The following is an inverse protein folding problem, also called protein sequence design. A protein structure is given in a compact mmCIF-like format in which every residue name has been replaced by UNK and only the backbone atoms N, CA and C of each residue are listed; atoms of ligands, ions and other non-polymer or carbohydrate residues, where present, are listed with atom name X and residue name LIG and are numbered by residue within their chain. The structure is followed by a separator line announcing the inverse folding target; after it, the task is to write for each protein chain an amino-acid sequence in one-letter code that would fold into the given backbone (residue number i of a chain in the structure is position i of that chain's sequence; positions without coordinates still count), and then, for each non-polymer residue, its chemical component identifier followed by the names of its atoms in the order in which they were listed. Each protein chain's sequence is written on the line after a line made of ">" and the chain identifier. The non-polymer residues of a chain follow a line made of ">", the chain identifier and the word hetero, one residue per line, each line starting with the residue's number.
data_IF_383173730470
#
_entry.id   IF_383173730470
#
_cell.length_a   1.000
_cell.length_b   1.000
_cell.length_c   1.000
_cell.angle_alpha   90.00
_cell.angle_beta   90.00
_cell.angle_gamma   90.00
#
_symmetry.space_group_name_H-M   'P 1'
#
loop_
_entity.id
_entity.type
_entity.pdbx_description
1 polymer ?
#
# COMPACT_ATOMS: atom_id res chain seq x y z
N UNK A 1 40.27 24.40 -0.21
CA UNK A 1 39.37 24.78 -1.25
C UNK A 1 38.09 25.23 -0.54
N UNK A 2 38.22 26.79 -0.63
CA UNK A 2 37.33 27.81 0.04
C UNK A 2 35.88 27.88 -1.02
N UNK A 3 34.45 28.29 -0.45
CA UNK A 3 33.65 28.24 -0.88
C UNK A 3 33.19 29.64 -1.20
N UNK A 4 32.84 29.99 -2.47
CA UNK A 4 32.32 31.27 -3.00
C UNK A 4 31.04 31.79 -3.13
N UNK A 5 30.24 32.53 -2.59
CA UNK A 5 28.83 33.30 -3.01
C UNK A 5 28.97 33.72 -4.42
N UNK A 6 28.43 33.73 -5.52
CA UNK A 6 28.37 34.36 -7.09
C UNK A 6 27.31 35.01 -7.72
N UNK A 7 27.11 35.63 -8.16
CA UNK A 7 25.83 35.56 -8.63
C UNK A 7 25.74 34.77 -9.95
N UNK A 8 24.57 34.41 -10.18
CA UNK A 8 24.41 33.46 -11.04
C UNK A 8 24.13 33.51 -12.80
N UNK A 9 23.92 34.82 -13.04
CA UNK A 9 24.64 35.03 -14.19
C UNK A 9 26.01 35.30 -14.33
N UNK A 10 26.92 34.68 -13.39
CA UNK A 10 28.42 35.15 -13.34
C UNK A 10 28.88 33.55 -13.93
N UNK A 11 27.86 32.24 -13.32
CA UNK A 11 28.27 30.87 -13.76
C UNK A 11 27.66 30.87 -15.42
N UNK A 12 28.78 30.33 -15.93
CA UNK A 12 28.98 29.91 -17.52
C UNK A 12 28.65 27.92 -17.60
N UNK A 13 27.45 27.68 -18.45
CA UNK A 13 27.39 26.46 -18.44
C UNK A 13 28.15 26.23 -19.84
N UNK A 14 29.03 25.18 -19.97
CA UNK A 14 29.50 24.34 -20.79
C UNK A 14 28.95 23.93 -21.81
N UNK A 15 29.06 24.54 -23.34
CA UNK A 15 28.03 24.21 -24.01
C UNK A 15 27.91 22.74 -25.08
N UNK A 16 29.39 22.09 -24.37
CA UNK A 16 29.57 21.26 -25.31
C UNK A 16 29.72 19.70 -24.33
N UNK A 17 28.57 20.04 -23.06
CA UNK A 17 28.00 18.74 -22.27
C UNK A 17 27.39 17.60 -22.88
N UNK A 18 28.19 16.53 -22.64
CA UNK A 18 27.43 15.61 -23.40
C UNK A 18 26.12 14.90 -22.07
N UNK A 19 25.79 15.54 -21.18
CA UNK A 19 24.92 14.65 -20.28
C UNK A 19 23.90 15.41 -20.49
N UNK A 20 22.42 15.11 -20.63
CA UNK A 20 21.38 15.25 -21.16
C UNK A 20 20.77 15.08 -19.39
N UNK A 21 20.61 16.41 -19.08
CA UNK A 21 20.00 16.24 -17.52
C UNK A 21 18.91 17.69 -17.07
N UNK A 22 18.23 17.53 -17.94
CA UNK A 22 16.63 17.98 -17.93
C UNK A 22 16.04 17.12 -16.82
N UNK A 23 15.85 16.24 -17.02
CA UNK A 23 14.89 15.16 -16.28
C UNK A 23 14.67 15.25 -14.44
N UNK A 24 16.26 15.05 -14.32
CA UNK A 24 16.62 15.44 -12.89
C UNK A 24 16.90 17.11 -12.38
N UNK A 25 16.52 18.10 -13.21
CA UNK A 25 16.56 19.17 -12.47
C UNK A 25 14.95 19.51 -11.36
N UNK A 26 14.15 18.91 -11.65
CA UNK A 26 13.10 18.78 -10.51
C UNK A 26 13.43 18.57 -9.51
N UNK A 27 13.93 17.10 -9.75
CA UNK A 27 13.82 16.50 -8.11
C UNK A 27 15.81 17.23 -7.74
N UNK A 28 16.08 17.89 -8.23
CA UNK A 28 17.26 18.97 -7.39
C UNK A 28 17.06 20.20 -7.09
N UNK A 29 15.99 20.69 -7.80
CA UNK A 29 15.30 22.21 -7.70
C UNK A 29 14.50 21.80 -5.85
N UNK A 30 13.84 20.72 -5.65
CA UNK A 30 13.28 20.17 -4.44
C UNK A 30 13.87 20.05 -3.46
N UNK A 31 14.52 19.35 -3.40
CA UNK A 31 16.19 19.41 -3.04
C UNK A 31 17.07 20.65 -2.21
N UNK A 32 17.15 21.05 -3.10
CA UNK A 32 17.52 22.22 -2.48
C UNK A 32 16.55 23.33 -1.94
N UNK A 33 15.44 23.33 -1.82
CA UNK A 33 14.36 23.64 -1.67
C UNK A 33 13.83 23.43 0.04
N UNK A 34 14.01 21.87 0.19
CA UNK A 34 13.65 21.16 1.49
C UNK A 34 15.22 21.45 2.18
N UNK A 35 16.46 20.98 1.59
CA UNK A 35 17.37 21.00 2.57
C UNK A 35 18.42 22.16 2.12
N UNK A 36 18.14 23.32 1.78
CA UNK A 36 19.14 24.22 1.45
C UNK A 36 20.10 23.64 0.56
N UNK A 37 21.02 24.44 0.55
CA UNK A 37 22.14 24.59 -0.94
C UNK A 37 23.49 23.31 -0.05
N UNK A 38 23.26 22.36 0.30
CA UNK A 38 24.49 21.45 0.57
C UNK A 38 25.94 20.96 -0.70
N UNK A 39 25.74 21.31 -1.55
CA UNK A 39 26.78 20.71 -2.58
C UNK A 39 27.04 22.11 -3.58
N UNK A 40 28.44 22.72 -3.14
CA UNK A 40 28.52 23.79 -4.28
C UNK A 40 28.67 23.90 -5.83
N UNK A 41 28.78 24.32 -7.01
CA UNK A 41 28.85 24.30 -8.61
C UNK A 41 30.39 24.57 -8.53
N UNK A 42 31.13 23.11 -9.22
CA UNK A 42 32.37 23.53 -9.95
C UNK A 42 32.64 23.90 -10.72
N UNK A 43 33.53 25.60 -10.65
CA UNK A 43 33.47 26.07 -11.35
C UNK A 43 35.08 25.87 -12.41
N UNK A 44 35.64 26.20 -13.60
CA UNK A 44 36.99 26.51 -13.74
C UNK A 44 37.51 28.50 -13.32
N UNK A 45 38.65 28.73 -13.76
CA UNK A 45 39.11 29.87 -13.61
C UNK A 45 38.25 30.74 -14.42
N UNK A 46 37.81 30.52 -15.20
CA UNK A 46 36.43 31.51 -16.23
C UNK A 46 35.21 31.60 -15.72
N UNK A 47 34.77 30.69 -14.56
CA UNK A 47 33.28 30.77 -14.32
C UNK A 47 32.58 28.94 -15.20
N UNK A 48 33.48 28.86 -15.88
CA UNK A 48 32.66 27.51 -16.56
C UNK A 48 32.38 26.48 -15.99
N UNK A 49 31.41 25.67 -15.48
CA UNK A 49 30.92 25.23 -15.41
C UNK A 49 31.67 23.77 -15.75
N UNK A 50 32.36 22.83 -14.22
CA UNK A 50 33.00 21.75 -14.41
C UNK A 50 31.76 20.59 -13.74
N UNK A 51 31.12 20.66 -12.73
CA UNK A 51 30.36 19.75 -12.25
C UNK A 51 28.83 20.59 -11.78
N UNK A 52 28.01 20.23 -11.83
CA UNK A 52 26.49 20.76 -11.42
C UNK A 52 25.59 21.57 -12.39
N UNK A 53 25.95 21.21 -13.43
CA UNK A 53 24.90 21.78 -14.30
C UNK A 53 23.53 21.42 -14.34
N UNK A 54 23.13 20.73 -13.08
CA UNK A 54 21.61 20.26 -12.65
C UNK A 54 21.19 21.46 -11.96
N UNK A 55 22.00 21.59 -10.81
CA UNK A 55 21.96 22.04 -9.82
C UNK A 55 21.71 24.00 -9.92
N UNK A 56 22.50 24.07 -11.28
CA UNK A 56 22.56 26.03 -11.73
C UNK A 56 21.51 25.98 -12.72
N UNK A 57 20.95 24.30 -13.04
CA UNK A 57 19.36 24.58 -13.91
C UNK A 57 18.43 25.00 -13.06
N UNK A 58 18.71 24.24 -11.72
CA UNK A 58 17.93 23.94 -10.42
C UNK A 58 17.68 25.68 -10.01
N UNK A 59 18.79 26.24 -9.68
CA UNK A 59 19.01 27.60 -9.28
C UNK A 59 18.16 28.28 -9.70
N UNK A 60 18.07 28.39 -11.30
CA UNK A 60 17.38 29.00 -12.07
C UNK A 60 16.13 29.25 -12.30
N UNK A 61 15.90 28.08 -12.14
CA UNK A 61 14.40 27.85 -11.94
C UNK A 61 13.58 28.00 -10.61
N UNK A 62 14.41 28.11 -9.65
CA UNK A 62 14.00 28.17 -8.09
C UNK A 62 13.95 30.06 -8.25
N UNK A 63 14.38 30.35 -9.19
CA UNK A 63 14.94 32.49 -9.31
C UNK A 63 16.05 33.05 -8.27
N UNK A 64 17.22 32.09 -8.04
CA UNK A 64 18.31 32.65 -6.79
C UNK A 64 18.99 33.13 -7.87
N UNK A 65 19.46 34.44 -7.02
CA UNK A 65 20.18 35.51 -7.43
C UNK A 65 21.78 35.03 -7.14
N UNK A 66 22.35 34.41 -6.29
CA UNK A 66 23.36 33.70 -5.95
C UNK A 66 23.40 32.31 -5.95
N UNK A 67 24.56 32.10 -6.00
CA UNK A 67 24.86 29.97 -5.78
C UNK A 67 26.37 30.08 -5.52
N UNK A 68 27.15 29.24 -4.48
CA UNK A 68 27.66 28.44 -3.69
C UNK A 68 28.68 28.01 -5.14
N UNK A 69 29.69 28.74 -5.34
CA UNK A 69 30.88 27.57 -5.84
C UNK A 69 32.04 27.28 -6.01
N UNK A 70 32.60 26.42 -5.84
CA UNK A 70 34.15 26.20 -5.82
C UNK A 70 35.37 26.50 -7.11
N UNK A 71 35.84 27.32 -6.93
CA UNK A 71 36.83 27.11 -8.17
C UNK A 71 37.87 26.38 -8.59
N UNK A 72 37.84 25.67 -9.26
CA UNK A 72 38.72 24.52 -9.32
C UNK A 72 40.65 25.04 -10.58
N UNK A 73 41.18 26.27 -9.52
CA UNK A 73 41.86 26.59 -10.08
C UNK A 73 43.27 26.21 -10.49
N UNK A 74 43.78 25.19 -9.93
CA UNK A 74 44.59 24.53 -9.68
C UNK A 74 44.97 23.20 -10.98
N UNK A 75 43.74 23.26 -11.85
CA UNK A 75 43.79 22.40 -12.76
C UNK A 75 43.71 22.50 -14.14
N UNK A 76 44.89 21.84 -14.97
CA UNK A 76 44.87 22.34 -16.21
C UNK A 76 43.77 21.97 -17.21
N UNK A 77 43.80 22.69 -18.38
CA UNK A 77 42.49 22.50 -19.15
C UNK A 77 42.39 21.03 -19.85
N UNK A 78 42.93 19.99 -19.39
CA UNK A 78 42.74 19.05 -20.35
C UNK A 78 42.45 18.33 -18.07
N UNK A 79 42.69 18.21 -17.77
CA UNK A 79 42.68 18.01 -16.26
C UNK A 79 40.66 18.77 -16.13
N UNK A 80 40.50 19.76 -16.58
CA UNK A 80 38.85 20.14 -16.49
C UNK A 80 38.11 19.35 -17.38
N UNK A 81 38.15 19.14 -18.29
CA UNK A 81 38.00 18.32 -19.67
C UNK A 81 37.62 17.05 -18.94
N UNK A 82 38.62 16.42 -18.35
CA UNK A 82 38.69 14.76 -17.71
C UNK A 82 38.11 14.95 -16.96
N UNK A 83 37.97 15.72 -15.82
CA UNK A 83 37.20 15.85 -14.44
C UNK A 83 35.69 15.86 -14.76
N UNK A 84 35.03 16.67 -15.90
CA UNK A 84 33.62 16.59 -16.23
C UNK A 84 33.11 15.37 -16.49
N UNK A 85 33.83 14.83 -17.11
CA UNK A 85 33.98 13.56 -17.81
C UNK A 85 33.58 11.77 -16.76
N UNK A 86 35.09 12.27 -15.55
CA UNK A 86 34.93 11.16 -14.54
C UNK A 86 33.88 11.11 -13.06
N UNK A 87 33.63 12.68 -13.07
CA UNK A 87 32.46 12.85 -12.26
C UNK A 87 31.28 12.31 -12.14
N UNK A 88 30.75 12.72 -13.69
CA UNK A 88 29.63 11.99 -14.09
C UNK A 88 29.34 10.27 -14.23
N UNK A 89 31.24 9.82 -14.95
CA UNK A 89 31.16 8.37 -15.16
C UNK A 89 31.11 7.41 -13.45
N UNK A 90 31.68 8.28 -12.34
CA UNK A 90 32.02 7.27 -11.58
C UNK A 90 30.90 7.24 -10.81
N UNK A 91 29.57 8.61 -10.52
CA UNK A 91 28.26 8.57 -10.24
C UNK A 91 27.91 6.88 -10.66
N UNK A 92 27.72 7.02 -12.02
CA UNK A 92 27.24 5.53 -12.78
C UNK A 92 27.18 3.64 -12.29
N UNK A 93 28.71 3.89 -11.66
CA UNK A 93 29.59 2.78 -11.24
C UNK A 93 29.17 2.27 -9.96
N UNK A 94 28.44 3.20 -9.38
CA UNK A 94 27.65 2.96 -7.89
C UNK A 94 25.88 2.91 -7.97
N UNK A 95 25.77 1.31 -7.28
CA UNK A 95 24.73 0.90 -7.33
C UNK A 95 24.16 1.02 -5.59
N UNK A 96 22.84 1.17 -5.52
CA UNK A 96 22.20 1.32 -4.13
C UNK A 96 21.88 -0.15 -4.06
N UNK A 97 22.39 -0.26 -2.41
CA UNK A 97 22.11 -1.30 -1.73
C UNK A 97 20.46 -1.27 -1.48
N UNK A 98 20.00 -1.79 -2.14
CA UNK A 98 18.88 -1.67 -1.99
C UNK A 98 17.85 -1.79 -1.02
N UNK A 99 18.25 -3.19 -0.06
CA UNK A 99 17.88 -3.46 0.77
C UNK A 99 17.75 -2.43 2.07
N UNK A 100 19.00 -2.00 2.15
CA UNK A 100 19.25 -0.97 2.94
C UNK A 100 18.19 0.50 2.83
N UNK A 101 18.50 0.50 1.38
CA UNK A 101 18.12 1.86 1.23
C UNK A 101 16.45 2.05 1.63
N UNK A 102 15.57 0.83 1.24
CA UNK A 102 14.33 0.84 1.15
C UNK A 102 13.93 0.80 3.01
N UNK A 103 15.05 0.03 3.73
CA UNK A 103 14.93 0.21 5.46
C UNK A 103 15.26 2.28 5.54
N UNK A 104 15.95 2.87 5.20
CA UNK A 104 16.68 4.15 5.68
C UNK A 104 15.16 4.86 4.25
N UNK A 105 14.57 4.71 3.54
CA UNK A 105 13.35 5.27 3.28
C UNK A 105 12.18 5.36 4.21
N UNK A 106 11.84 4.11 4.59
CA UNK A 106 10.66 3.42 5.57
C UNK A 106 11.13 4.50 6.84
N UNK A 107 12.32 4.62 7.63
CA UNK A 107 12.22 5.40 8.29
C UNK A 107 12.43 7.61 7.84
N UNK A 108 12.32 7.79 6.74
CA UNK A 108 11.75 9.01 6.68
C UNK A 108 10.38 9.46 6.41
N UNK A 109 9.57 9.46 7.57
CA UNK A 109 8.01 9.98 7.84
C UNK A 109 7.57 11.32 6.95
N UNK A 110 7.87 12.10 7.38
CA UNK A 110 7.85 13.57 7.37
C UNK A 110 8.04 14.20 5.60
N UNK A 111 8.78 13.45 4.66
CA UNK A 111 9.39 13.92 3.94
C UNK A 111 8.89 13.37 2.44
N UNK A 112 8.37 13.76 1.32
CA UNK A 112 8.25 12.80 0.07
C UNK A 112 9.24 13.00 -0.66
N UNK A 113 9.92 11.37 -0.63
CA UNK A 113 10.93 11.25 -1.15
C UNK A 113 10.70 10.86 -2.48
N UNK A 114 9.56 10.81 -3.41
CA UNK A 114 9.13 10.63 -4.45
C UNK A 114 9.95 12.22 -5.36
N UNK A 115 9.69 13.24 -4.63
CA UNK A 115 9.93 14.44 -4.79
C UNK A 115 11.72 15.01 -5.08
N UNK A 116 12.59 13.73 -5.21
CA UNK A 116 13.93 13.42 -5.22
C UNK A 116 14.16 12.79 -6.10
N UNK A 117 13.43 11.67 -6.68
CA UNK A 117 13.69 10.45 -7.68
C UNK A 117 13.12 9.29 -7.20
N UNK A 118 12.54 9.51 -6.25
CA UNK A 118 13.34 7.78 -5.40
C UNK A 118 11.73 7.59 -5.85
N UNK A 119 11.20 7.53 -7.60
CA UNK A 119 9.78 7.03 -7.07
C UNK A 119 9.45 5.45 -7.28
N UNK A 120 8.43 4.71 -6.95
CA UNK A 120 8.21 3.96 -7.24
C UNK A 120 8.66 3.57 -8.60
N UNK A 121 9.53 2.57 -9.22
CA UNK A 121 9.69 2.34 -10.54
C UNK A 121 8.66 1.82 -11.25
N UNK A 122 7.53 1.77 -10.04
CA UNK A 122 5.73 1.36 -11.22
C UNK A 122 5.24 2.61 -12.06
N UNK A 123 6.00 3.70 -12.16
CA UNK A 123 5.43 4.86 -12.74
C UNK A 123 6.07 4.28 -14.25
N UNK A 124 6.67 3.71 -14.56
CA UNK A 124 7.80 3.23 -15.80
C UNK A 124 6.55 2.42 -16.98
N UNK A 125 5.38 1.84 -16.43
CA UNK A 125 3.78 1.20 -16.90
C UNK A 125 2.77 2.35 -17.13
N UNK A 126 3.35 3.15 -16.74
CA UNK A 126 2.33 4.39 -17.41
C UNK A 126 2.54 5.26 -18.44
N UNK A 127 3.37 4.81 -18.93
CA UNK A 127 4.31 5.62 -20.36
C UNK A 127 3.40 4.76 -21.53
N UNK A 128 2.34 4.27 -20.78
CA UNK A 128 0.57 4.05 -22.32
C UNK A 128 0.22 5.73 -21.64
N UNK A 129 0.61 6.70 -22.04
CA UNK A 129 -0.31 7.90 -22.21
C UNK A 129 -1.82 7.57 -22.13
N UNK A 130 -1.83 8.52 -21.10
CA UNK A 130 -3.34 8.29 -20.64
C UNK A 130 -4.10 9.45 -21.78
N UNK A 131 -5.36 9.57 -22.62
CA UNK A 131 -5.41 10.46 -23.60
C UNK A 131 -5.47 11.73 -22.43
N UNK A 132 -4.76 12.68 -22.71
CA UNK A 132 -4.94 13.98 -21.78
C UNK A 132 -6.62 14.00 -20.88
N UNK A 133 -6.18 13.53 -19.35
CA UNK A 133 -7.30 13.87 -18.53
C UNK A 133 -7.14 15.10 -18.40
N UNK A 134 -8.63 16.11 -19.40
CA UNK A 134 -8.57 17.52 -19.15
C UNK A 134 -9.25 17.77 -17.88
N UNK A 135 -9.99 16.58 -17.11
CA UNK A 135 -10.52 16.62 -15.58
C UNK A 135 -9.98 15.50 -14.81
N UNK A 136 -9.64 16.30 -13.49
CA UNK A 136 -9.73 14.70 -12.71
C UNK A 136 -11.15 13.98 -12.63
N UNK A 137 -11.07 12.62 -12.79
CA UNK A 137 -12.69 12.20 -13.73
C UNK A 137 -13.32 12.10 -12.43
N UNK A 138 -15.13 12.96 -12.76
CA UNK A 138 -16.17 12.38 -12.33
C UNK A 138 -16.16 11.02 -11.71
N UNK A 139 -15.29 9.62 -12.05
CA UNK A 139 -15.29 8.26 -11.72
C UNK A 139 -14.54 8.40 -10.15
N UNK A 140 -13.48 9.24 -10.04
CA UNK A 140 -13.18 9.62 -8.50
C UNK A 140 -14.04 9.89 -7.62
N UNK A 141 -14.49 10.93 -8.20
CA UNK A 141 -15.69 11.95 -7.40
C UNK A 141 -17.21 10.73 -6.78
N UNK A 142 -17.57 10.38 -7.81
CA UNK A 142 -18.13 8.96 -7.59
C UNK A 142 -17.96 8.11 -6.85
N UNK A 143 -17.00 7.00 -7.22
CA UNK A 143 -16.78 5.95 -6.90
C UNK A 143 -15.26 5.90 -5.94
N UNK A 144 -15.20 6.89 -5.42
CA UNK A 144 -13.85 6.82 -4.71
C UNK A 144 -12.46 6.61 -5.86
N UNK A 145 -12.63 5.47 -6.24
CA UNK A 145 -11.52 5.18 -7.38
C UNK A 145 -12.45 4.92 -8.66
N UNK A 146 -11.63 4.62 -9.64
CA UNK A 146 -12.09 4.24 -11.04
C UNK A 146 -13.10 2.64 -10.97
N UNK A 147 -13.78 2.38 -11.23
CA UNK A 147 -14.40 1.03 -10.59
C UNK A 147 -14.08 0.19 -11.63
N UNK A 148 -12.91 0.01 -12.02
CA UNK A 148 -12.46 -1.36 -12.65
C UNK A 148 -11.47 -2.17 -11.97
N UNK A 149 -11.53 -3.02 -12.96
CA UNK A 149 -10.70 -4.78 -12.40
C UNK A 149 -9.99 -4.81 -11.77
N UNK A 150 -8.77 -3.50 -11.92
CA UNK A 150 -7.58 -3.66 -11.31
C UNK A 150 -7.30 -2.18 -10.87
N UNK A 151 -7.28 -2.09 -9.49
CA UNK A 151 -7.03 -1.16 -8.53
C UNK A 151 -5.58 -1.10 -7.98
N UNK A 152 -5.31 0.19 -8.28
CA UNK A 152 -3.51 0.36 -8.10
C UNK A 152 -4.00 1.12 -6.79
N UNK A 153 -2.99 -0.17 -6.01
CA UNK A 153 -2.94 0.90 -4.14
C UNK A 153 -1.62 1.67 -4.21
N UNK A 154 -1.01 1.64 -5.46
CA UNK A 154 0.45 2.06 -5.17
C UNK A 154 0.15 3.93 -5.63
N UNK A 155 -1.01 4.27 -6.08
CA UNK A 155 -1.40 5.59 -6.83
C UNK A 155 -1.51 6.80 -5.30
N UNK A 156 -0.59 8.00 -5.19
CA UNK A 156 -0.43 8.94 -4.70
C UNK A 156 -2.33 9.05 -3.87
N UNK A 157 -3.29 9.61 -4.08
CA UNK A 157 -4.36 9.65 -3.65
C UNK A 157 -4.80 8.28 -2.95
N UNK A 158 -4.38 7.45 -3.10
CA UNK A 158 -4.85 6.05 -2.20
C UNK A 158 -3.71 5.85 -1.06
N UNK A 159 -2.45 6.18 -1.44
CA UNK A 159 -1.21 6.17 -0.20
C UNK A 159 -1.93 7.65 0.83
N UNK A 160 -1.99 9.01 0.11
CA UNK A 160 -2.41 9.91 1.46
C UNK A 160 -4.20 9.37 1.84
N UNK A 161 -4.77 8.91 1.17
CA UNK A 161 -6.27 8.51 1.97
C UNK A 161 -5.89 7.32 2.75
N UNK A 162 -4.72 6.25 2.70
CA UNK A 162 -4.38 5.16 4.04
C UNK A 162 -3.59 6.11 4.95
N UNK A 163 -3.17 6.91 4.69
CA UNK A 163 -2.47 7.80 5.97
C UNK A 163 -3.33 8.73 6.56
N UNK A 164 -4.39 8.94 6.03
CA UNK A 164 -5.44 9.38 7.11
C UNK A 164 -6.20 8.41 7.88
N UNK A 165 -6.53 7.70 7.56
CA UNK A 165 -6.99 6.44 7.95
C UNK A 165 -6.35 5.82 8.61
N UNK A 166 -4.99 5.64 8.70
CA UNK A 166 -3.91 4.66 9.63
C UNK A 166 -3.91 6.33 10.58
N UNK A 167 -3.63 7.51 11.03
CA UNK A 167 -4.11 8.19 11.79
C UNK A 167 -4.68 8.31 12.79
N UNK A 168 -5.60 8.13 11.93
CA UNK A 168 -7.07 7.70 13.01
C UNK A 168 -7.09 6.33 13.40
N UNK A 169 -7.12 5.13 12.80
CA UNK A 169 -6.72 3.70 13.63
C UNK A 169 -5.81 3.72 14.58
N UNK A 170 -4.66 4.26 14.44
CA UNK A 170 -3.37 4.40 15.16
C UNK A 170 -2.90 2.64 15.60
N UNK A 171 -3.28 1.73 14.59
CA UNK A 171 -2.66 0.39 15.04
C UNK A 171 -1.39 0.90 15.07
N UNK A 172 -0.54 0.16 16.57
CA UNK A 172 0.47 0.13 16.62
C UNK A 172 1.50 -1.01 16.27
N UNK A 173 0.70 -1.86 16.17
CA UNK A 173 1.13 -3.42 15.77
C UNK A 173 1.35 -4.43 17.10
N UNK A 174 1.02 -3.45 18.41
CA UNK A 174 1.41 -4.27 20.06
C UNK A 174 0.35 -5.46 20.00
N UNK A 175 -0.70 -5.59 19.34
CA UNK A 175 -1.60 -6.78 19.48
C UNK A 175 -1.42 -7.89 18.84
N UNK A 176 -0.56 -7.45 17.80
CA UNK A 176 0.25 -8.81 17.34
C UNK A 176 1.23 -10.08 17.84
N UNK A 177 1.83 -9.16 18.91
CA UNK A 177 2.75 -10.02 19.61
C UNK A 177 3.02 -11.55 19.75
N UNK A 178 4.08 -11.94 19.42
CA UNK A 178 3.85 -13.57 19.53
C UNK A 178 3.54 -14.03 17.69
N UNK A 179 2.41 -13.21 17.11
CA UNK A 179 2.22 -13.71 15.81
C UNK A 179 3.76 -13.44 14.76
N UNK A 180 4.29 -15.09 14.21
CA UNK A 180 5.22 -15.05 13.76
C UNK A 180 4.92 -15.07 11.86
N UNK A 181 5.01 -14.01 11.36
CA UNK A 181 4.87 -13.65 10.07
C UNK A 181 6.33 -13.93 9.26
N UNK A 182 6.46 -14.08 8.04
CA UNK A 182 7.31 -14.28 7.09
C UNK A 182 9.01 -15.02 7.76
N UNK A 183 9.18 -14.79 9.39
CA UNK A 183 10.13 -14.55 9.82
C UNK A 183 11.23 -16.12 10.04
N UNK A 184 10.43 -16.95 9.51
CA UNK A 184 10.56 -18.16 9.96
C UNK A 184 12.04 -18.32 8.52
N UNK A 185 11.73 -17.70 7.39
CA UNK A 185 12.49 -17.77 5.84
C UNK A 185 13.35 -16.86 5.90
N UNK A 186 13.40 -16.19 6.49
CA UNK A 186 14.66 -14.62 6.70
C UNK A 186 15.25 -14.90 8.44
N UNK A 187 14.92 -15.53 9.62
CA UNK A 187 15.86 -15.72 10.11
C UNK A 187 16.68 -16.76 9.94
N UNK A 188 17.03 -17.47 8.94
CA UNK A 188 17.72 -18.33 8.48
C UNK A 188 18.41 -17.92 7.70
N UNK A 189 18.48 -16.79 7.12
CA UNK A 189 19.76 -15.67 6.46
C UNK A 189 19.96 -14.94 7.23
N UNK A 190 19.95 -14.34 8.32
CA UNK A 190 20.56 -13.93 9.38
C UNK A 190 20.24 -12.15 9.64
N UNK A 191 19.10 -11.99 8.98
CA UNK A 191 18.43 -10.40 9.29
C UNK A 191 17.87 -10.59 10.67
N UNK A 192 18.24 -9.54 10.94
CA UNK A 192 17.88 -9.34 12.56
C UNK A 192 16.17 -8.38 12.63
N UNK A 193 15.04 -8.61 12.16
CA UNK A 193 13.80 -8.55 12.43
C UNK A 193 13.46 -7.30 13.69
N UNK A 194 13.35 -6.38 13.28
CA UNK A 194 12.88 -5.34 14.32
C UNK A 194 12.07 -5.78 15.18
N UNK A 195 11.48 -5.57 16.49
CA UNK A 195 10.66 -6.21 17.34
C UNK A 195 9.55 -5.55 17.02
N UNK A 196 9.31 -4.24 16.47
CA UNK A 196 8.28 -3.47 16.53
C UNK A 196 7.43 -4.04 15.38
N UNK A 197 7.82 -4.44 14.48
CA UNK A 197 7.39 -4.98 13.29
C UNK A 197 7.02 -6.73 13.28
N UNK A 198 6.19 -7.05 13.76
CA UNK A 198 5.93 -8.61 13.61
C UNK A 198 5.25 -9.19 12.70
N UNK A 199 5.64 -8.31 11.27
CA UNK A 199 5.56 -9.33 10.03
C UNK A 199 3.79 -9.31 9.50
N UNK A 200 2.89 -9.16 10.70
CA UNK A 200 1.73 -9.36 9.98
C UNK A 200 0.88 -8.43 9.42
N UNK A 201 0.58 -8.38 8.17
CA UNK A 201 0.09 -7.71 7.36
C UNK A 201 -1.51 -6.92 7.84
N UNK A 202 -1.23 -5.40 7.47
CA UNK A 202 -2.34 -5.04 8.18
C UNK A 202 -3.42 -4.74 6.92
N UNK A 203 -4.62 -5.30 6.65
CA UNK A 203 -5.80 -5.00 5.56
C UNK A 203 -5.75 -3.56 5.74
N UNK A 204 -5.44 -2.64 4.37
CA UNK A 204 -5.78 -1.57 3.77
C UNK A 204 -6.65 -0.90 4.15
N UNK A 205 -6.72 0.16 4.74
CA UNK A 205 -8.00 0.66 5.09
C UNK A 205 -9.02 1.15 3.82
N UNK A 206 -8.41 1.75 3.02
CA UNK A 206 -8.94 2.50 1.72
C UNK A 206 -9.77 1.06 0.88
N UNK A 207 -9.12 -0.06 1.08
CA UNK A 207 -9.73 -1.26 0.55
C UNK A 207 -10.91 -1.76 1.40
N UNK A 208 -10.89 -1.48 2.57
CA UNK A 208 -12.29 -1.33 3.68
C UNK A 208 -13.45 -0.33 3.35
N UNK A 209 -13.01 0.63 3.00
CA UNK A 209 -13.45 2.35 2.89
C UNK A 209 -14.00 1.83 1.77
N UNK A 210 -13.51 1.44 0.29
CA UNK A 210 -14.02 1.17 -1.34
C UNK A 210 -15.15 0.05 -1.16
N UNK A 211 -14.96 -0.97 -0.12
CA UNK A 211 -16.19 -2.19 -0.07
C UNK A 211 -17.34 -1.68 0.94
N UNK A 212 -17.32 -1.01 2.07
CA UNK A 212 -18.19 -0.43 2.45
C UNK A 212 -18.88 0.18 1.49
N UNK A 213 -18.88 1.14 0.50
CA UNK A 213 -18.87 1.78 -0.30
C UNK A 213 -19.99 1.31 -1.93
N UNK A 214 -19.31 0.12 -2.17
CA UNK A 214 -19.42 -0.30 -3.51
C UNK A 214 -20.19 -0.99 -2.91
N UNK A 215 -20.34 -2.27 -2.14
CA UNK A 215 -21.31 -3.12 -2.04
C UNK A 215 -22.51 -2.94 -0.76
N UNK A 216 -22.00 -2.21 -0.27
CA UNK A 216 -23.43 -1.72 0.27
C UNK A 216 -24.59 -0.38 -0.33
N UNK A 217 -25.88 -0.78 0.27
CA UNK A 217 -26.74 0.27 -0.05
C UNK A 217 -26.68 1.53 0.31
N UNK A 218 -26.40 3.21 -0.48
CA UNK A 218 -26.07 4.15 -0.44
C UNK A 218 -27.26 4.76 -0.48
N UNK A 219 -27.73 4.59 0.63
CA UNK A 219 -29.21 5.35 0.82
C UNK A 219 -29.13 6.12 2.40
N UNK A 220 -28.12 6.35 2.99
CA UNK A 220 -27.96 6.84 4.20
C UNK A 220 -28.42 5.89 5.23
N UNK A 221 -28.71 4.78 5.52
CA UNK A 221 -28.87 3.90 6.31
C UNK A 221 -27.83 3.18 7.38
N UNK A 222 -27.88 3.03 7.97
CA UNK A 222 -26.85 2.19 8.52
C UNK A 222 -27.15 0.63 8.63
N UNK A 223 -25.81 -0.45 8.29
CA UNK A 223 -25.93 -1.97 7.73
C UNK A 223 -25.23 -2.58 8.51
N UNK A 224 -25.39 -3.77 8.49
CA UNK A 224 -24.69 -5.06 9.91
C UNK A 224 -23.98 -5.20 8.68
N UNK A 225 -22.40 -4.85 8.78
CA UNK A 225 -21.60 -5.75 8.35
C UNK A 225 -20.61 -6.66 9.28
N UNK A 226 -19.93 -7.41 8.97
CA UNK A 226 -19.43 -8.84 9.68
C UNK A 226 -18.18 -9.57 8.69
N UNK A 227 -17.01 -9.81 10.06
CA UNK A 227 -15.82 -11.16 9.61
C UNK A 227 -15.95 -12.05 10.44
N UNK A 228 -15.98 -13.24 9.92
CA UNK A 228 -15.37 -14.24 10.47
C UNK A 228 -14.10 -14.40 10.91
N UNK A 229 -13.41 -14.04 10.27
CA UNK A 229 -11.64 -13.98 10.70
C UNK A 229 -11.54 -12.52 10.82
N UNK A 230 -12.00 -12.03 11.79
CA UNK A 230 -12.22 -10.32 11.81
C UNK A 230 -10.38 -10.04 12.00
N UNK A 231 -9.64 -10.66 12.52
CA UNK A 231 -8.16 -10.28 12.40
C UNK A 231 -7.45 -8.55 13.16
N UNK A 232 -7.28 -8.26 12.46
CA UNK A 232 -6.99 -6.89 12.87
C UNK A 232 -8.04 -6.08 12.82
N UNK A 233 -7.66 -4.29 13.29
CA UNK A 233 -8.69 -3.60 13.35
C UNK A 233 -9.28 -2.46 12.04
N UNK A 234 -8.74 -2.63 11.34
CA UNK A 234 -8.84 -1.93 10.10
C UNK A 234 -10.14 -1.84 9.31
N UNK A 235 -10.79 -3.23 8.85
CA UNK A 235 -12.42 -3.61 8.66
C UNK A 235 -13.84 -2.78 9.51
N UNK A 236 -13.29 -3.66 10.42
CA UNK A 236 -14.78 -2.94 11.40
C UNK A 236 -14.67 -1.53 11.92
N UNK A 237 -13.39 -1.44 11.86
CA UNK A 237 -13.15 0.28 12.43
C UNK A 237 -13.32 1.38 11.28
N UNK A 238 -13.21 1.20 9.86
CA UNK A 238 -13.71 1.59 8.80
C UNK A 238 -14.95 1.74 9.11
N UNK A 239 -15.61 0.60 8.25
CA UNK A 239 -17.20 0.23 8.63
C UNK A 239 -17.98 0.77 9.69
N UNK A 240 -17.49 0.37 10.87
CA UNK A 240 -17.92 2.06 12.24
C UNK A 240 -18.16 3.07 12.02
N UNK A 241 -16.86 3.14 11.74
CA UNK A 241 -16.52 4.59 11.43
C UNK A 241 -17.32 5.46 10.16
N UNK A 242 -18.11 4.56 9.10
CA UNK A 242 -18.81 5.18 8.12
C UNK A 242 -20.00 5.01 8.78
N UNK A 243 -20.39 4.95 9.86
CA UNK A 243 -21.94 4.91 9.95
C UNK A 243 -22.50 3.24 10.41
N UNK A 244 -22.04 1.98 9.98
CA UNK A 244 -22.30 0.86 10.05
C UNK A 244 -22.30 -0.24 11.58
N UNK A 245 -22.83 -0.77 11.79
CA UNK A 245 -22.76 -1.71 12.83
C UNK A 245 -21.75 -3.22 12.38
N UNK A 246 -20.79 -3.24 13.22
CA UNK A 246 -19.77 -4.40 12.55
C UNK A 246 -19.81 -4.89 13.52
N UNK A 247 -20.09 -6.96 13.54
CA UNK A 247 -19.65 -7.82 14.12
C UNK A 247 -18.50 -8.63 14.09
N UNK A 248 -17.20 -8.49 13.82
CA UNK A 248 -16.35 -9.71 14.13
C UNK A 248 -15.78 -10.53 15.17
N UNK A 249 -15.49 -11.98 14.54
CA UNK A 249 -15.23 -13.03 15.02
C UNK A 249 -13.69 -13.07 14.85
N UNK A 250 -12.65 -13.20 16.36
CA UNK A 250 -11.10 -13.61 15.75
C UNK A 250 -11.17 -14.61 16.74
N UNK A 251 -10.39 -15.30 16.96
CA UNK A 251 -9.40 -16.50 17.23
C UNK A 251 -8.79 -16.19 18.88
N UNK A 252 -7.97 -15.09 18.80
CA UNK A 252 -7.02 -14.86 19.72
C UNK A 252 -7.60 -14.00 20.64
N UNK A 253 -8.15 -14.03 21.88
CA UNK A 253 -8.63 -12.90 22.72
C UNK A 253 -7.40 -11.49 23.33
N UNK A 254 -6.47 -11.85 23.27
CA UNK A 254 -5.57 -10.26 22.76
C UNK A 254 -6.15 -9.37 21.88
N UNK A 255 -6.08 -9.91 20.60
CA UNK A 255 -7.02 -9.01 19.37
C UNK A 255 -7.95 -8.49 19.80
N UNK A 256 -8.90 -9.45 20.27
CA UNK A 256 -10.37 -9.18 20.86
C UNK A 256 -10.49 -7.77 21.44
N UNK A 257 -9.51 -7.43 22.56
CA UNK A 257 -9.24 -6.91 23.79
C UNK A 257 -8.72 -5.67 23.10
N UNK A 258 -8.05 -5.82 22.45
CA UNK A 258 -7.67 -4.60 21.21
C UNK A 258 -8.41 -4.06 20.74
N UNK A 259 -9.02 -4.78 19.39
CA UNK A 259 -9.81 -4.50 18.66
C UNK A 259 -10.91 -3.37 19.33
N UNK A 260 -11.78 -4.37 20.07
CA UNK A 260 -12.40 -3.74 21.01
C UNK A 260 -12.76 -2.08 21.79
N UNK A 261 -11.19 -2.41 22.44
CA UNK A 261 -10.34 -0.94 23.23
C UNK A 261 -10.68 0.30 22.20
N UNK A 262 -10.02 -0.37 20.75
CA UNK A 262 -9.92 0.95 20.03
C UNK A 262 -11.33 1.29 19.01
N UNK A 263 -12.27 0.59 18.94
CA UNK A 263 -13.69 1.18 18.94
C UNK A 263 -14.42 1.69 19.48
N UNK A 264 -14.04 1.25 20.66
CA UNK A 264 -14.68 2.00 22.08
C UNK A 264 -14.30 3.25 22.56
N UNK A 265 -12.96 3.43 21.80
CA UNK A 265 -12.23 5.18 22.30
C UNK A 265 -12.91 5.98 21.65
N UNK A 266 -13.32 5.79 20.36
CA UNK A 266 -14.31 6.53 19.47
C UNK A 266 -15.50 6.71 19.27
N UNK A 267 -16.07 5.59 20.29
CA UNK A 267 -17.53 5.46 20.11
C UNK A 267 -18.32 4.53 19.20
N UNK A 268 -17.69 3.91 18.81
CA UNK A 268 -17.83 2.74 17.39
C UNK A 268 -18.83 1.57 18.12
N UNK A 269 -19.53 1.79 16.35
CA UNK A 269 -20.84 0.18 17.12
C UNK A 269 -19.87 -0.25 16.56
N UNK A 270 -19.05 -0.98 17.01
CA UNK A 270 -18.59 -2.38 16.63
C UNK A 270 -18.28 -3.47 17.60
N UNK A 271 -18.54 -4.97 17.78
CA UNK A 271 -18.12 -5.58 18.39
C UNK A 271 -17.35 -7.00 18.20
N UNK A 272 -16.68 -6.88 18.94
CA UNK A 272 -15.81 -8.12 18.89
C UNK A 272 -16.19 -9.52 19.47
N UNK A 273 -16.16 -11.07 19.14
CA UNK A 273 -16.02 -11.82 19.58
C UNK A 273 -15.14 -12.78 19.66
N UNK A 274 -14.78 -12.91 20.93
CA UNK A 274 -13.41 -14.48 20.73
C UNK A 274 -14.36 -15.60 20.93
N UNK A 275 -13.92 -16.06 19.85
CA UNK A 275 -14.25 -17.38 19.01
C UNK A 275 -13.79 -18.26 18.11
N UNK A 276 -14.22 -19.08 17.24
CA UNK A 276 -13.59 -19.59 16.25
C UNK A 276 -14.28 -19.12 15.13
N UNK A 277 -14.11 -18.51 14.22
CA UNK A 277 -14.68 -18.07 13.38
C UNK A 277 -15.79 -19.72 12.36
N UNK A 278 -15.53 -20.58 12.53
CA UNK A 278 -16.27 -21.79 12.17
C UNK A 278 -17.78 -21.36 13.21
N UNK A 279 -18.02 -20.71 14.45
CA UNK A 279 -18.51 -20.80 15.30
C UNK A 279 -19.67 -19.50 14.87
N UNK A 280 -19.23 -18.55 13.67
CA UNK A 280 -20.06 -17.59 13.60
C UNK A 280 -21.30 -17.49 13.39
N UNK A 281 -22.17 -18.57 12.73
CA UNK A 281 -23.26 -18.93 13.30
C UNK A 281 -24.36 -19.08 14.50
N UNK A 282 -23.59 -19.23 15.39
CA UNK A 282 -23.56 -19.02 17.13
C UNK A 282 -23.77 -17.70 17.92
N UNK A 283 -23.33 -17.09 16.80
CA UNK A 283 -23.41 -15.61 16.97
C UNK A 283 -24.24 -14.67 16.92
N UNK A 284 -24.89 -14.83 15.28
CA UNK A 284 -25.18 -13.60 14.36
C UNK A 284 -26.21 -14.76 13.97
N UNK A 285 -27.68 -14.03 14.07
CA UNK A 285 -29.10 -15.03 13.52
C UNK A 285 -28.98 -14.75 11.97
N UNK A 286 -29.69 -15.81 11.58
CA UNK A 286 -29.67 -16.79 9.82
C UNK A 286 -29.73 -14.72 8.93
N UNK A 287 -29.71 -14.44 8.34
CA UNK A 287 -29.97 -13.38 7.25
C UNK A 287 -30.09 -11.90 8.09
N UNK A 288 -29.54 -12.38 8.85
CA UNK A 288 -29.19 -10.79 9.89
C UNK A 288 -28.37 -9.88 9.27
N UNK A 289 -27.16 -10.44 8.45
CA UNK A 289 -26.07 -9.35 7.98
C UNK A 289 -26.01 -8.92 6.18
N UNK A 290 -25.81 -7.73 6.50
CA UNK A 290 -25.71 -7.34 5.24
C UNK A 290 -24.43 -7.02 4.23
N UNK A 291 -23.34 -7.05 4.70
CA UNK A 291 -21.91 -7.06 3.88
C UNK A 291 -20.89 -8.57 4.62
N UNK A 292 -20.47 -9.62 4.18
CA UNK A 292 -19.74 -10.43 4.86
C UNK A 292 -18.19 -9.79 4.19
N UNK A 293 -17.30 -9.51 4.74
CA UNK A 293 -16.21 -8.68 4.53
C UNK A 293 -15.41 -9.91 4.94
N UNK A 294 -13.84 -10.67 4.42
CA UNK A 294 -12.45 -11.48 5.19
C UNK A 294 -11.57 -11.06 4.21
N UNK A 295 -10.47 -11.14 5.16
CA UNK A 295 -9.13 -11.52 4.66
C UNK A 295 -8.79 -13.06 5.63
N UNK A 296 -9.16 -13.85 4.88
CA UNK A 296 -8.79 -14.90 5.75
C UNK A 296 -7.30 -15.24 6.37
N UNK A 297 -6.67 -16.32 6.68
CA UNK A 297 -5.13 -16.78 7.38
C UNK A 297 -4.33 -17.30 5.34
N UNK A 298 -3.77 -17.43 5.49
CA UNK A 298 -2.97 -17.83 4.27
C UNK A 298 -1.80 -19.00 4.79
N UNK A 299 -3.16 -19.85 5.45
CA UNK A 299 -2.21 -21.31 5.28
C UNK A 299 -0.98 -21.49 6.33
N UNK A 300 0.45 -21.72 5.45
CA UNK A 300 1.31 -21.78 6.63
C UNK A 300 2.50 -20.85 6.43
N UNK A 301 2.13 -19.52 5.82
CA UNK A 301 2.38 -18.64 5.54
C UNK A 301 2.76 -17.90 7.09
N UNK A 302 1.79 -17.54 8.07
CA UNK A 302 1.98 -16.60 8.74
C UNK A 302 0.78 -17.70 9.62
N UNK A 303 1.61 -17.87 10.95
CA UNK A 303 1.18 -18.54 12.33
C UNK A 303 0.94 -17.82 13.52
N UNK A 304 -0.36 -17.73 13.53
CA UNK A 304 -0.67 -16.67 13.99
C UNK A 304 -1.06 -17.22 16.27
N UNK A 305 -1.14 -18.69 16.29
CA UNK A 305 -1.25 -18.70 17.97
C UNK A 305 -1.07 -20.25 17.36
N UNK A 306 -0.76 -20.88 18.57
CA UNK A 306 -0.36 -22.25 18.93
C UNK A 306 -2.18 -22.97 18.87
N UNK A 307 -2.85 -22.33 18.92
CA UNK A 307 -4.80 -23.16 18.99
C UNK A 307 -4.30 -24.05 17.87
N UNK A 308 -4.79 -24.86 18.20
CA UNK A 308 -5.71 -26.49 17.24
C UNK A 308 -6.46 -25.78 15.89
N UNK A 309 -7.29 -25.00 16.57
CA UNK A 309 -8.23 -24.18 15.27
C UNK A 309 -8.17 -23.01 14.70
N UNK A 310 -6.57 -23.11 14.90
CA UNK A 310 -6.12 -21.90 13.92
C UNK A 310 -5.79 -22.14 12.77
N UNK A 311 -6.12 -21.52 11.30
CA UNK A 311 -6.30 -22.45 10.14
C UNK A 311 -5.17 -21.85 9.78
N UNK A 312 -4.37 -20.91 10.18
CA UNK A 312 -2.50 -21.15 9.73
C UNK A 312 -1.81 -22.46 10.34
N UNK A 313 -2.39 -22.97 11.17
CA UNK A 313 -1.24 -24.06 12.02
C UNK A 313 -2.11 -25.62 11.63
N UNK A 314 -2.65 -25.27 10.50
CA UNK A 314 -2.81 -27.01 10.01
C UNK A 314 -1.69 -27.67 9.66
N UNK A 315 -1.97 -28.88 9.60
CA UNK A 315 -0.77 -29.82 9.30
C UNK A 315 -0.56 -30.43 7.69
N UNK A 316 -1.80 -29.80 7.23
CA UNK A 316 -1.77 -30.47 5.63
C UNK A 316 -3.06 -28.47 5.15
N UNK A 317 -2.90 -28.46 4.01
CA UNK A 317 -3.94 -27.95 2.56
C UNK A 317 -4.88 -27.80 2.75
N UNK A 318 -5.47 -29.25 3.02
CA UNK A 318 -6.80 -29.89 3.18
C UNK A 318 -7.38 -29.45 4.11
N UNK A 319 -6.62 -29.72 5.24
CA UNK A 319 -7.10 -29.33 6.58
C UNK A 319 -7.63 -27.76 6.47
N UNK A 320 -6.45 -26.87 6.33
CA UNK A 320 -6.84 -25.78 6.01
C UNK A 320 -7.88 -25.38 5.69
N UNK A 321 -8.66 -25.45 3.77
CA UNK A 321 -9.44 -25.51 3.53
C UNK A 321 -10.80 -25.59 3.80
N UNK A 322 -10.37 -26.98 4.64
CA UNK A 322 -12.04 -27.69 5.71
C UNK A 322 -12.54 -26.68 6.55
N UNK A 323 -11.34 -25.82 7.54
CA UNK A 323 -11.88 -25.17 8.04
C UNK A 323 -12.25 -23.49 7.67
N UNK A 324 -12.15 -22.95 6.33
CA UNK A 324 -12.31 -22.16 5.73
C UNK A 324 -13.38 -22.61 4.84
N UNK A 325 -14.12 -23.59 4.60
CA UNK A 325 -15.54 -24.29 3.78
C UNK A 325 -16.31 -24.05 5.23
N UNK A 326 -16.36 -24.25 6.41
CA UNK A 326 -16.87 -24.93 7.13
C UNK A 326 -17.45 -22.86 7.80
N UNK A 327 -16.02 -22.45 7.91
CA UNK A 327 -16.54 -20.84 8.48
C UNK A 327 -17.21 -20.01 7.29
N UNK A 328 -16.68 -19.99 6.17
CA UNK A 328 -17.49 -19.15 5.03
C UNK A 328 -18.90 -19.82 4.98
N UNK A 329 -19.05 -21.22 4.63
CA UNK A 329 -20.28 -21.63 4.86
C UNK A 329 -21.50 -21.43 5.63
N UNK A 330 -20.98 -21.14 7.39
CA UNK A 330 -21.95 -20.83 8.49
C UNK A 330 -22.12 -19.28 8.17
N UNK A 331 -20.76 -18.58 7.41
CA UNK A 331 -21.02 -16.87 7.61
C UNK A 331 -22.06 -16.73 6.92
N UNK A 332 -22.04 -17.27 5.46
CA UNK A 332 -22.91 -17.45 4.37
C UNK A 332 -24.65 -17.51 5.07
N UNK A 333 -25.07 -18.29 5.74
CA UNK A 333 -26.17 -18.63 6.80
C UNK A 333 -26.86 -17.14 6.92
N UNK A 334 -25.55 -16.72 7.69
CA UNK A 334 -25.95 -15.06 8.44
C UNK A 334 -25.99 -13.83 7.17
N UNK A 335 -25.55 -13.98 6.13
CA UNK A 335 -25.67 -12.47 5.07
C UNK A 335 -26.98 -12.91 4.48
N UNK A 336 -28.40 -11.75 4.30
CA UNK A 336 -28.81 -11.26 3.76
C UNK A 336 -29.24 -11.95 2.72
N UNK A 337 -30.27 -12.14 1.84
CA UNK A 337 -30.61 -12.11 0.17
C UNK A 337 -30.28 -11.01 -0.44
N UNK A 338 -29.82 -11.04 -1.96
CA UNK A 338 -29.69 -9.43 -2.10
C UNK A 338 -28.56 -9.00 -1.37
N UNK A 339 -26.96 -9.51 -1.32
CA UNK A 339 -26.12 -8.92 -0.64
C UNK A 339 -24.79 -9.27 -1.02
N UNK A 340 -24.03 -8.80 -0.85
CA UNK A 340 -22.34 -9.46 -1.20
C UNK A 340 -21.47 -9.95 0.34
N UNK A 341 -20.83 -10.75 -0.39
CA UNK A 341 -19.39 -11.62 0.25
C UNK A 341 -18.35 -10.75 -0.39
N UNK A 342 -17.30 -10.26 0.33
CA UNK A 342 -16.09 -9.63 -0.53
C UNK A 342 -15.06 -10.16 0.69
N UNK A 343 -13.81 -10.94 -0.15
CA UNK A 343 -12.66 -12.16 0.70
C UNK A 343 -11.96 -11.52 -0.38
N UNK A 344 -10.90 -10.78 0.62
CA UNK A 344 -9.25 -10.70 0.06
C UNK A 344 -8.53 -12.05 0.22
N UNK A 345 -8.09 -12.28 -1.01
CA UNK A 345 -6.92 -13.55 -1.14
C UNK A 345 -5.82 -13.57 -1.85
N UNK A 346 -4.82 -14.51 -1.96
CA UNK A 346 -3.89 -14.14 -3.07
C UNK A 346 -3.20 -15.46 -3.13
N UNK A 347 -2.85 -16.21 -4.09
CA UNK A 347 -2.47 -17.77 -4.02
C UNK A 347 -1.27 -18.04 -3.68
N UNK A 348 -0.84 -19.06 -2.92
CA UNK A 348 0.05 -19.21 -2.00
C UNK A 348 1.07 -20.30 -2.50
N UNK A 349 2.24 -20.48 -2.49
CA UNK A 349 3.21 -21.35 -3.14
C UNK A 349 3.93 -22.68 -2.31
N UNK A 350 3.44 -23.67 -2.60
CA UNK A 350 3.87 -24.84 -1.69
C UNK A 350 5.81 -24.83 -1.24
N UNK A 351 6.29 -25.52 -0.89
CA UNK A 351 7.81 -26.05 -0.45
C UNK A 351 8.31 -26.37 -2.01
N UNK A 352 7.78 -26.97 -2.99
CA UNK A 352 8.09 -27.08 -4.19
C UNK A 352 7.91 -25.88 -5.17
N UNK A 353 7.13 -24.82 -4.51
CA UNK A 353 7.23 -23.92 -5.39
C UNK A 353 6.25 -23.69 -6.21
N UNK A 354 5.04 -24.91 -6.15
CA UNK A 354 4.10 -24.55 -7.00
C UNK A 354 2.52 -23.86 -6.29
N UNK A 355 1.97 -23.50 -7.02
CA UNK A 355 0.92 -22.80 -6.39
C UNK A 355 0.01 -23.48 -5.87
N UNK A 356 -0.95 -23.93 -5.01
CA UNK A 356 -2.14 -24.15 -4.15
C UNK A 356 -3.29 -23.32 -4.97
N UNK A 357 -4.04 -23.85 -5.08
CA UNK A 357 -5.65 -23.34 -6.04
C UNK A 357 -5.93 -22.63 -5.01
N UNK A 358 -5.54 -21.37 -4.06
CA UNK A 358 -6.34 -20.97 -3.08
C UNK A 358 -7.75 -20.23 -3.82
N UNK A 359 -7.12 -19.37 -4.50
CA UNK A 359 -8.13 -18.15 -5.04
C UNK A 359 -9.20 -19.49 -5.27
N UNK A 360 -9.29 -20.37 -6.69
CA UNK A 360 -9.84 -20.94 -6.83
C UNK A 360 -10.82 -21.86 -5.82
N UNK A 361 -9.90 -21.93 -4.65
CA UNK A 361 -10.76 -23.16 -3.74
C UNK A 361 -11.67 -21.59 -2.89
N UNK A 362 -11.55 -20.98 -2.60
CA UNK A 362 -12.49 -20.05 -2.27
C UNK A 362 -13.24 -19.71 -3.13
N UNK A 363 -13.48 -19.54 -3.97
CA UNK A 363 -14.30 -19.49 -5.14
C UNK A 363 -15.73 -20.80 -4.94
N UNK A 364 -15.02 -21.98 -5.18
CA UNK A 364 -15.75 -23.26 -5.03
C UNK A 364 -16.45 -23.38 -3.81
N UNK A 365 -15.67 -22.83 -2.13
CA UNK A 365 -16.16 -22.56 -1.32
C UNK A 365 -17.73 -21.83 -1.22
N UNK A 366 -17.53 -20.50 -1.56
CA UNK A 366 -18.94 -19.50 -1.78
C UNK A 366 -20.12 -20.16 -3.03
N UNK A 367 -19.52 -20.88 -3.81
CA UNK A 367 -20.51 -21.11 -4.91
C UNK A 367 -20.95 -22.36 -3.98
N UNK A 368 -20.58 -23.27 -3.95
CA UNK A 368 -21.45 -24.51 -2.65
C UNK A 368 -22.08 -23.49 -1.66
N UNK A 369 -21.96 -22.62 -1.20
CA UNK A 369 -22.81 -22.31 0.04
C UNK A 369 -23.82 -21.30 -0.99
N UNK A 370 -24.21 -21.16 -2.40
CA UNK A 370 -24.96 -20.86 -2.85
C UNK A 370 -24.85 -19.27 -3.40
N UNK A 371 -23.70 -19.21 -3.46
CA UNK A 371 -23.65 -17.86 -3.74
C UNK A 371 -22.75 -17.63 -5.31
N UNK A 372 -23.11 -16.70 -6.15
CA UNK A 372 -22.47 -16.63 -7.29
C UNK A 372 -21.15 -15.71 -7.42
N UNK A 373 -19.86 -15.77 -7.94
CA UNK A 373 -18.74 -14.82 -8.49
C UNK A 373 -19.12 -14.60 -8.98
N UNK A 374 -19.01 -12.96 -8.54
CA UNK A 374 -19.32 -11.72 -9.42
C UNK A 374 -18.97 -10.70 -9.81
N UNK A 375 -17.91 -10.17 -8.83
CA UNK A 375 -16.64 -10.30 -9.68
C UNK A 375 -15.27 -10.19 -9.35
N UNK A 376 -14.17 -10.14 -10.11
CA UNK A 376 -12.69 -10.63 -9.97
C UNK A 376 -11.64 -8.95 -9.70
N UNK A 377 -11.31 -8.34 -8.68
CA UNK A 377 -10.62 -7.29 -8.33
C UNK A 377 -9.51 -7.45 -8.56
N UNK A 378 -8.55 -7.17 -9.14
CA UNK A 378 -7.05 -7.20 -8.68
C UNK A 378 -6.58 -6.11 -7.33
N UNK A 379 -6.05 -6.26 -6.82
CA UNK A 379 -5.28 -5.06 -5.87
C UNK A 379 -4.06 -5.02 -6.17
N UNK A 380 -3.88 -4.50 -6.93
CA UNK A 380 -2.30 -4.21 -7.38
C UNK A 380 -1.69 -3.52 -5.86
N UNK A 381 -0.45 -4.24 -5.90
CA UNK A 381 0.34 -3.42 -4.19
C UNK A 381 1.57 -2.48 -4.81
N UNK A 382 2.11 -1.73 -4.19
CA UNK A 382 3.12 -1.03 -4.42
C UNK A 382 4.45 -2.57 -4.44
N UNK A 383 5.58 -2.24 -5.52
CA UNK A 383 6.43 -3.59 -5.76
C UNK A 383 7.13 -3.63 -4.81
N UNK A 384 7.88 -2.42 -3.74
CA UNK A 384 8.28 -2.56 -3.11
C UNK A 384 9.45 -3.81 -3.02
N UNK A 385 10.36 -4.62 -2.40
CA UNK A 385 11.11 -5.53 -2.81
C UNK A 385 11.16 -6.10 -3.71
N UNK A 386 10.05 -6.32 -4.37
CA UNK A 386 9.70 -7.16 -5.64
C UNK A 386 10.44 -7.45 -6.47
N UNK A 387 11.47 -6.29 -6.76
CA UNK A 387 12.04 -5.84 -7.69
C UNK A 387 13.86 -6.92 -7.80
N UNK A 388 13.87 -6.34 -6.02
CA UNK A 388 14.86 -7.37 -5.80
C UNK A 388 14.86 -9.17 -5.97
N UNK A 389 13.68 -9.59 -5.20
CA UNK A 389 13.44 -11.08 -5.12
C UNK A 389 13.16 -11.70 -6.42
N UNK A 390 12.41 -10.54 -7.81
CA UNK A 390 12.52 -11.14 -8.93
C UNK A 390 13.54 -11.22 -9.53
N UNK A 391 15.00 -10.76 -9.45
CA UNK A 391 15.97 -11.44 -9.57
C UNK A 391 16.87 -12.56 -9.51
N UNK A 392 15.78 -13.41 -7.94
CA UNK A 392 16.48 -14.07 -7.06
C UNK A 392 15.39 -15.08 -7.97
N UNK A 393 13.84 -15.01 -7.56
CA UNK A 393 13.10 -16.10 -8.22
C UNK A 393 12.96 -16.61 -9.52
N UNK A 394 13.68 -15.42 -10.59
CA UNK A 394 13.35 -15.78 -12.24
C UNK A 394 14.41 -16.50 -12.25
N UNK A 395 15.47 -16.98 -12.02
CA UNK A 395 16.54 -18.03 -12.16
C UNK A 395 15.76 -19.33 -12.36
N UNK A 396 14.95 -19.41 -11.18
CA UNK A 396 13.73 -20.53 -11.19
C UNK A 396 11.69 -20.46 -12.01
N UNK A 397 12.27 -19.39 -12.90
CA UNK A 397 11.09 -18.83 -13.92
C UNK A 397 10.06 -18.44 -12.83
N UNK A 398 10.02 -17.87 -11.37
CA UNK A 398 9.26 -17.38 -10.79
C UNK A 398 9.04 -16.30 -10.68
N UNK A 399 7.95 -16.00 -11.65
CA UNK A 399 7.12 -14.40 -11.35
C UNK A 399 7.00 -13.77 -9.76
N UNK A 400 7.32 -13.02 -9.32
CA UNK A 400 7.21 -12.01 -8.34
C UNK A 400 5.52 -11.78 -8.29
N UNK A 401 4.86 -12.16 -7.13
CA UNK A 401 3.29 -11.76 -7.30
C UNK A 401 3.78 -9.68 -6.24
N UNK A 402 2.96 -9.25 -6.98
CA UNK A 402 2.72 -8.09 -6.79
C UNK A 402 0.63 -7.38 -6.27
N UNK A 403 0.24 -8.62 -6.29
CA UNK A 403 -1.09 -8.16 -6.03
C UNK A 403 -2.28 -9.30 -5.51
N UNK A 404 -2.95 -8.86 -4.79
CA UNK A 404 -4.02 -9.82 -4.48
C UNK A 404 -5.40 -9.79 -4.90
N UNK A 405 -6.17 -11.06 -4.98
CA UNK A 405 -7.63 -10.49 -5.46
C UNK A 405 -8.76 -10.20 -4.59
N UNK A 406 -9.61 -9.19 -4.46
CA UNK A 406 -10.56 -9.18 -4.16
C UNK A 406 -11.91 -9.88 -4.81
N UNK A 407 -12.24 -10.89 -4.30
CA UNK A 407 -13.31 -11.77 -5.06
C UNK A 407 -14.66 -11.20 -4.35
N UNK A 408 -15.41 -10.86 -5.22
CA UNK A 408 -16.72 -10.49 -4.68
C UNK A 408 -17.97 -11.56 -5.30
N UNK A 409 -19.03 -12.10 -4.37
CA UNK A 409 -19.62 -13.14 -4.59
C UNK A 409 -21.02 -12.26 -4.30
N UNK A 410 -22.18 -12.84 -4.63
CA UNK A 410 -23.43 -12.19 -4.47
C UNK A 410 -24.16 -13.63 -4.62
N UNK A 411 -25.42 -12.99 -3.34
CA UNK A 411 -26.09 -13.73 -2.64
C UNK A 411 -27.73 -13.34 -3.36
N UNK A 412 -28.07 -14.13 -4.32
CA UNK A 412 -29.71 -14.00 -5.16
C UNK A 412 -29.27 -14.05 -6.29
N UNK A 413 -30.41 -14.53 -6.61
CA UNK A 413 -31.09 -15.17 -7.83
C UNK A 413 -30.97 -14.35 -9.25
N UNK A 414 -30.90 -13.02 -9.15
CA UNK A 414 -31.15 -11.94 -10.04
C UNK A 414 -30.37 -10.45 -9.72
N UNK A 415 -29.30 -10.47 -10.50
CA UNK A 415 -28.46 -9.00 -10.68
C UNK A 415 -29.33 -7.92 -10.22
N UNK A 416 -30.48 -7.70 -11.10
CA UNK A 416 -31.36 -7.39 -11.58
C UNK A 416 -32.07 -6.52 -10.11
N UNK A 417 -32.26 -7.41 -9.06
CA UNK A 417 -32.49 -7.05 -7.67
C UNK A 417 -31.45 -6.07 -6.93
N UNK A 418 -30.40 -6.06 -7.49
CA UNK A 418 -28.83 -5.15 -7.09
C UNK A 418 -29.58 -4.36 -7.37
N UNK A 419 -30.01 -3.38 -8.28
CA UNK A 419 -30.69 -2.30 -8.45
C UNK A 419 -31.81 -1.35 -8.01
N UNK A 420 -32.53 -2.27 -7.40
CA UNK A 420 -33.43 -2.22 -6.76
C UNK A 420 -33.27 -1.19 -4.88
N UNK A 421 -32.42 -1.91 -4.69
CA UNK A 421 -32.02 -1.66 -2.95
C UNK A 421 -30.63 -0.88 -3.22
N UNK A 422 -30.01 -0.55 -3.96
CA UNK A 422 -28.85 -0.31 -3.96
C UNK A 422 -28.91 1.07 -4.89
N UNK A 423 -28.42 2.21 -4.14
CA UNK A 423 -28.73 3.78 -4.85
C UNK A 423 -27.82 3.80 -5.81
N UNK A 424 -27.27 4.75 -6.35
CA UNK A 424 -26.25 5.10 -7.16
C UNK A 424 -25.44 5.92 -6.31
N UNK A 425 -23.94 5.35 -6.43
CA UNK A 425 -23.17 6.02 -5.42
C UNK A 425 -23.06 7.52 -5.49
N UNK A 426 -22.44 8.24 -4.54
CA UNK A 426 -22.51 9.98 -4.74
C UNK A 426 -21.74 10.16 -3.94
N UNK A 427 -20.86 11.56 -3.90
CA UNK A 427 -19.60 12.15 -3.51
C UNK A 427 -18.55 11.32 -2.24
N UNK A 428 -17.27 11.29 -2.63
CA UNK A 428 -17.10 10.46 -2.65
C UNK A 428 -15.55 10.37 -1.82
N UNK A 429 -14.93 11.75 -1.45
CA UNK A 429 -14.28 12.85 -0.65
C UNK A 429 -14.65 13.55 0.60
N UNK A 430 -15.17 13.17 1.14
CA UNK A 430 -15.32 13.77 2.63
C UNK A 430 -14.42 13.50 3.02
N UNK A 431 -13.52 15.07 4.05
CA UNK A 431 -12.04 14.83 4.79
C UNK A 431 -12.79 13.70 6.30
N UNK A 432 -12.26 12.81 6.35
CA UNK A 432 -12.44 12.14 7.76
C UNK A 432 -12.51 13.08 8.66
N UNK A 433 -13.45 13.29 9.66
CA UNK A 433 -14.00 13.93 10.76
C UNK A 433 -12.74 13.68 11.79
N UNK A 434 -12.27 14.52 12.45
CA UNK A 434 -11.43 14.47 13.57
C UNK A 434 -9.92 14.18 12.95
N UNK A 435 -9.46 14.32 11.74
CA UNK A 435 -8.11 14.48 11.25
C UNK A 435 -7.68 15.87 11.03
N UNK A 436 -6.96 16.29 11.84
CA UNK A 436 -6.46 17.47 11.66
C UNK A 436 -5.06 17.41 10.81
N UNK A 437 -5.28 18.18 9.94
CA UNK A 437 -3.56 18.26 8.80
C UNK A 437 -3.00 19.90 9.70
N UNK A 438 -2.39 19.50 10.63
CA UNK A 438 -1.23 20.52 10.90
C UNK A 438 -0.36 21.04 10.06
N UNK A 439 -0.34 20.75 8.83
CA UNK A 439 -0.04 21.31 7.61
C UNK A 439 -0.70 23.01 7.11
N UNK A 440 -1.88 22.79 8.09
CA UNK A 440 -2.56 24.48 8.00
C UNK A 440 -2.32 25.37 8.71
N UNK A 441 -1.30 25.49 9.81
CA UNK A 441 -0.79 25.97 11.29
C UNK A 441 0.71 26.35 10.97
N UNK A 442 1.37 26.12 9.68
CA UNK A 442 2.53 26.55 9.44
C UNK A 442 2.93 27.93 8.46
#
# INVERSE_FOLDING_TARGET
>A
MQVQSIKISEVKPYDKNPRKNDDGVEAVANSIKEFGWQQPIVVDKDNVIIVGHTRYKAAKKLGMDKVPVVVADSLSPEQVKAYRLADNKTGELTDWDVDLLDDELDDILDIDMSDFGFEDEDDSLDNVQPAEEKHPGILNEDFLLPPFSIINLARKEVLDRKNEWNNLIQDDGTSRGGATSYGKAFVNEGVTINEKNNGTSIMNPVVCELINKWFLPNDGQSYNTFDCFAGDTAFGFVSSYLGNSFNGVELRQEQVDFNQKRVNDFDLNAHYICDDGQNVAKHLEPESQDLLFSCPPYFDLEVYSDNPNDASNQGSYSDFIGILDNAFTHAVKCLKDNRFATIVVGNIRDKNGNYYNFVGDIINIFEKAGLHFYNDIILQTPVGTGALRARNTMKYRKVVKIHQNLLVFYKGDNFKNIGKDFKVIKGMYDKLEGYVDESENL
#
